data_IF_762488776674
#
_entry.id   IF_762488776674
#
_cell.length_a   1.000
_cell.length_b   1.000
_cell.length_c   1.000
_cell.angle_alpha   90.00
_cell.angle_beta   90.00
_cell.angle_gamma   90.00
#
_symmetry.space_group_name_H-M   'P 1'
#
loop_
_entity.id
_entity.type
_entity.pdbx_description
1 polymer ?
#
# COMPACT_ATOMS: atom_id res chain seq x y z
N UNK A 1 12.22 -20.04 -25.88
CA UNK A 1 11.59 -19.34 -26.27
C UNK A 1 10.55 -20.11 -24.76
N UNK A 2 10.34 -19.23 -23.93
CA UNK A 2 9.59 -19.21 -22.33
C UNK A 2 8.17 -19.93 -22.72
N UNK A 3 7.87 -20.32 -22.11
CA UNK A 3 5.49 -20.95 -22.20
C UNK A 3 5.26 -20.48 -20.92
N UNK A 4 3.97 -20.51 -20.72
CA UNK A 4 3.24 -20.56 -19.60
C UNK A 4 3.32 -21.35 -18.86
N UNK A 5 3.69 -22.94 -19.03
CA UNK A 5 3.83 -23.95 -18.45
C UNK A 5 4.54 -24.10 -17.78
N UNK A 6 5.79 -23.36 -18.15
CA UNK A 6 6.89 -23.62 -17.87
C UNK A 6 7.42 -23.19 -16.11
N UNK A 7 5.86 -22.14 -15.68
CA UNK A 7 5.70 -21.65 -14.73
C UNK A 7 4.75 -22.52 -13.93
N UNK A 8 4.08 -23.32 -14.34
CA UNK A 8 2.93 -24.32 -13.58
C UNK A 8 2.99 -25.40 -13.00
N UNK A 9 2.64 -25.71 -12.22
CA UNK A 9 3.03 -27.42 -11.60
C UNK A 9 2.78 -28.31 -12.71
N UNK A 10 3.82 -29.41 -13.11
CA UNK A 10 3.39 -29.87 -14.14
C UNK A 10 2.32 -31.36 -13.66
N UNK A 11 1.23 -31.26 -14.29
CA UNK A 11 0.17 -32.55 -14.48
C UNK A 11 0.88 -33.74 -14.54
N UNK A 12 1.42 -34.15 -15.20
CA UNK A 12 1.99 -34.78 -16.12
C UNK A 12 3.40 -35.40 -14.42
N UNK A 13 3.55 -35.33 -13.58
CA UNK A 13 4.70 -35.15 -12.71
C UNK A 13 4.13 -36.11 -11.67
N UNK A 14 4.43 -37.18 -10.83
CA UNK A 14 4.18 -37.39 -9.74
C UNK A 14 4.17 -36.92 -8.32
N UNK A 15 4.76 -35.73 -8.85
CA UNK A 15 4.55 -35.11 -7.77
C UNK A 15 3.77 -33.47 -7.62
N UNK A 16 2.53 -34.01 -8.61
CA UNK A 16 1.79 -32.77 -8.84
C UNK A 16 1.33 -32.00 -8.08
N UNK A 17 0.50 -33.46 -7.04
CA UNK A 17 -0.28 -32.06 -5.69
C UNK A 17 0.99 -31.40 -4.43
N UNK A 18 2.07 -31.88 -4.59
CA UNK A 18 2.79 -31.53 -3.46
C UNK A 18 3.48 -30.20 -4.40
N UNK A 19 3.43 -30.30 -5.35
CA UNK A 19 4.10 -28.76 -6.05
C UNK A 19 2.68 -27.70 -5.92
N UNK A 20 1.57 -28.62 -6.44
CA UNK A 20 0.39 -27.34 -5.96
C UNK A 20 0.29 -27.16 -4.46
N UNK A 21 0.03 -27.77 -3.38
CA UNK A 21 0.33 -27.63 -2.20
C UNK A 21 1.29 -26.38 -1.53
N UNK A 22 2.50 -26.84 -2.58
CA UNK A 22 3.73 -25.77 -2.20
C UNK A 22 3.03 -24.59 -2.50
N UNK A 23 2.63 -24.50 -3.85
CA UNK A 23 2.50 -23.47 -4.40
C UNK A 23 1.26 -22.27 -3.07
N UNK A 24 -0.08 -23.26 -2.96
CA UNK A 24 -1.00 -22.69 -2.02
C UNK A 24 -0.33 -22.49 -0.62
N UNK A 25 1.15 -23.13 -0.15
CA UNK A 25 1.08 -22.65 1.20
C UNK A 25 2.06 -21.46 1.17
N UNK A 26 3.17 -21.24 -0.36
CA UNK A 26 3.90 -20.03 -0.55
C UNK A 26 2.77 -18.76 -0.68
N UNK A 27 1.56 -19.08 -0.92
CA UNK A 27 0.36 -18.21 -0.90
C UNK A 27 0.41 -17.45 0.38
N UNK A 28 0.41 -18.29 1.42
CA UNK A 28 0.53 -17.81 3.15
C UNK A 28 1.11 -16.67 3.46
N UNK A 29 2.52 -17.14 3.14
CA UNK A 29 3.67 -16.11 3.54
C UNK A 29 3.72 -15.23 3.02
N UNK A 30 2.57 -14.75 2.16
CA UNK A 30 2.25 -12.83 2.01
C UNK A 30 1.78 -11.57 3.46
N UNK A 31 1.27 -12.45 4.14
CA UNK A 31 1.30 -12.19 5.49
C UNK A 31 2.66 -12.18 6.41
N UNK A 32 2.90 -10.77 7.84
CA UNK A 32 3.76 -11.17 8.97
C UNK A 32 3.01 -11.55 9.92
N UNK A 33 2.96 -13.10 9.82
CA UNK A 33 1.86 -13.82 11.06
C UNK A 33 2.57 -13.36 12.56
N UNK A 34 3.88 -13.05 12.64
CA UNK A 34 4.69 -12.35 13.86
C UNK A 34 4.84 -11.06 14.07
N UNK A 35 4.34 -9.68 13.12
CA UNK A 35 5.09 -8.64 13.26
C UNK A 35 6.38 -8.34 13.12
N UNK A 36 7.29 -9.91 12.64
CA UNK A 36 8.24 -9.74 12.97
C UNK A 36 9.05 -10.37 12.25
N UNK A 37 8.27 -11.38 11.10
CA UNK A 37 8.71 -12.41 9.97
C UNK A 37 9.59 -12.02 8.80
N UNK A 38 10.92 -12.33 8.85
CA UNK A 38 11.98 -12.31 7.95
C UNK A 38 11.50 -12.22 6.71
N UNK A 39 10.22 -12.83 5.79
CA UNK A 39 10.19 -12.79 4.74
C UNK A 39 9.97 -12.10 4.05
N UNK A 40 10.48 -11.87 3.18
CA UNK A 40 10.94 -10.31 2.33
C UNK A 40 9.33 -9.61 1.83
N UNK A 41 8.02 -10.43 2.00
CA UNK A 41 6.98 -9.71 2.17
C UNK A 41 6.41 -9.11 3.10
N UNK A 42 6.76 -10.01 4.90
CA UNK A 42 6.57 -9.08 5.97
C UNK A 42 7.21 -8.07 6.26
N UNK A 43 8.85 -7.95 5.75
CA UNK A 43 10.14 -7.02 5.96
C UNK A 43 9.25 -5.65 4.65
N UNK A 44 8.50 -6.08 3.42
CA UNK A 44 8.43 -4.89 2.88
C UNK A 44 6.87 -4.67 3.48
N UNK A 45 5.86 -5.43 3.78
CA UNK A 45 4.92 -4.82 4.62
C UNK A 45 5.27 -3.92 5.55
N UNK A 46 5.70 -4.26 6.56
CA UNK A 46 6.71 -3.28 7.88
C UNK A 46 7.07 -1.77 7.23
N UNK A 47 8.22 -2.03 6.24
CA UNK A 47 8.51 -0.62 5.80
C UNK A 47 7.90 0.23 5.01
N UNK A 48 6.77 -0.33 4.10
CA UNK A 48 5.53 -0.22 3.10
C UNK A 48 4.52 0.59 4.72
N UNK A 49 4.45 0.12 6.09
CA UNK A 49 3.75 0.79 6.70
C UNK A 49 4.04 1.85 7.58
N UNK A 50 5.92 2.00 7.74
CA UNK A 50 6.67 3.06 7.95
C UNK A 50 6.79 4.09 7.28
N UNK A 51 6.42 4.13 6.00
CA UNK A 51 6.42 5.42 4.61
C UNK A 51 5.40 6.00 4.65
N UNK A 52 4.09 5.49 4.60
CA UNK A 52 2.73 5.46 4.98
C UNK A 52 2.17 6.57 5.91
N UNK A 53 3.00 6.13 7.12
CA UNK A 53 3.30 6.92 8.33
C UNK A 53 3.36 8.05 8.22
N UNK A 54 4.41 8.61 7.41
CA UNK A 54 5.01 9.53 7.26
C UNK A 54 4.01 10.43 6.27
N UNK A 55 3.32 9.95 5.75
CA UNK A 55 2.08 10.60 4.51
C UNK A 55 0.96 11.45 5.73
N UNK A 56 0.55 10.61 6.47
CA UNK A 56 -0.82 11.02 7.53
C UNK A 56 0.39 12.39 8.47
N UNK A 57 1.48 12.43 9.03
CA UNK A 57 2.37 12.90 9.74
C UNK A 57 2.24 14.77 9.09
N UNK A 58 3.01 14.00 7.72
CA UNK A 58 3.30 15.51 7.09
C UNK A 58 2.03 16.05 6.85
N UNK A 59 0.43 15.78 6.24
CA UNK A 59 -0.60 16.33 5.95
C UNK A 59 -1.10 17.14 7.24
N UNK A 60 -1.26 16.02 8.22
CA UNK A 60 -1.75 16.42 9.48
C UNK A 60 -1.04 17.71 10.05
N UNK A 61 0.12 17.84 10.08
CA UNK A 61 1.08 19.33 10.60
C UNK A 61 0.81 20.53 9.51
N UNK A 62 0.52 20.26 8.17
CA UNK A 62 0.05 21.13 7.73
C UNK A 62 -0.84 21.21 7.62
N UNK A 63 -2.10 20.57 7.82
CA UNK A 63 -3.64 21.41 7.69
C UNK A 63 -3.59 22.28 9.36
N UNK A 64 -2.80 21.64 10.27
CA UNK A 64 -3.19 21.92 11.83
C UNK A 64 -2.05 23.34 11.52
N UNK A 65 -1.46 23.98 10.90
CA UNK A 65 -0.44 24.98 10.65
C UNK A 65 -1.11 26.29 9.84
N UNK A 66 -2.05 25.27 9.16
CA UNK A 66 -2.89 26.13 7.97
C UNK A 66 -4.22 27.23 8.54
N UNK A 67 -4.41 26.79 9.58
CA UNK A 67 -5.65 27.27 10.64
C UNK A 67 -6.63 27.26 9.88
N UNK A 68 -6.72 26.50 8.86
CA UNK A 68 -7.91 26.94 7.98
C UNK A 68 -8.92 25.53 8.24
N UNK A 69 -8.49 24.51 9.20
CA UNK A 69 -9.43 23.53 9.79
C UNK A 69 -9.75 23.48 11.09
N UNK A 70 -10.64 22.90 11.69
CA UNK A 70 -11.15 22.43 13.00
C UNK A 70 -10.87 21.18 13.04
N UNK A 71 -9.39 21.23 13.88
CA UNK A 71 -8.37 20.44 14.23
C UNK A 71 -9.25 19.20 15.22
N UNK A 72 -10.16 19.57 15.96
CA UNK A 72 -11.15 18.39 16.77
C UNK A 72 -11.88 17.83 15.89
N UNK A 73 -12.30 18.76 15.09
CA UNK A 73 -13.44 17.52 14.52
C UNK A 73 -12.47 16.66 13.51
N UNK A 74 -11.34 17.37 12.81
CA UNK A 74 -10.61 16.10 12.41
C UNK A 74 -10.04 15.26 12.52
N UNK A 75 -9.64 15.54 14.41
CA UNK A 75 -8.80 13.98 15.63
C UNK A 75 -10.00 13.35 15.34
N UNK A 76 -10.99 13.53 15.90
CA UNK A 76 -12.76 12.98 16.10
C UNK A 76 -12.84 12.42 15.32
N UNK A 77 -12.80 12.49 13.60
CA UNK A 77 -12.89 11.88 12.51
C UNK A 77 -11.93 10.88 11.92
N UNK A 78 -10.92 10.97 12.47
CA UNK A 78 -10.15 9.67 12.35
C UNK A 78 -9.99 9.27 13.39
N UNK A 79 -10.02 9.25 14.82
CA UNK A 79 -10.64 8.55 15.57
C UNK A 79 -11.69 7.59 15.49
N UNK A 80 -12.78 8.26 14.91
CA UNK A 80 -13.95 6.90 14.48
C UNK A 80 -13.40 6.49 13.15
N UNK A 81 -13.22 6.66 12.81
CA UNK A 81 -12.25 6.08 11.54
C UNK A 81 -11.51 4.71 11.57
N UNK A 82 -10.57 5.15 12.51
CA UNK A 82 -10.00 3.83 12.59
C UNK A 82 -10.85 2.93 13.88
N UNK A 83 -11.14 3.24 14.54
CA UNK A 83 -12.28 2.23 15.26
C UNK A 83 -13.27 1.83 14.72
N UNK A 84 -13.50 2.30 13.82
CA UNK A 84 -14.76 1.51 12.56
C UNK A 84 -13.88 0.26 11.96
N UNK A 85 -12.47 0.64 11.67
CA UNK A 85 -11.47 -0.13 10.66
C UNK A 85 -12.81 -0.53 9.15
N UNK A 86 -11.84 -0.97 8.41
CA UNK A 86 -12.53 -1.19 6.81
C UNK A 86 -12.65 -2.62 6.28
N UNK A 87 -13.68 -2.83 5.95
CA UNK A 87 -13.67 -4.23 5.05
C UNK A 87 -13.72 -4.04 3.19
N UNK A 88 -12.22 -4.08 2.79
CA UNK A 88 -12.50 -4.24 1.75
C UNK A 88 -12.67 -5.62 0.58
N UNK A 89 -13.65 -6.16 1.46
CA UNK A 89 -13.95 -7.43 0.83
C UNK A 89 -12.61 -8.34 0.26
N UNK A 90 -12.01 -8.58 0.46
CA UNK A 90 -10.79 -9.52 0.06
C UNK A 90 -10.26 -10.91 0.61
N UNK A 91 -11.13 -10.84 1.81
CA UNK A 91 -11.07 -11.64 2.91
C UNK A 91 -9.07 -12.20 3.19
N UNK A 92 -8.90 -13.44 2.87
CA UNK A 92 -7.62 -14.02 2.91
C UNK A 92 -6.68 -14.48 1.59
N UNK A 93 -7.48 -13.74 0.69
CA UNK A 93 -6.87 -13.99 -0.66
C UNK A 93 -5.99 -12.85 -1.32
N UNK A 94 -4.88 -13.01 -1.04
CA UNK A 94 -3.39 -12.02 -1.57
C UNK A 94 -3.42 -11.86 -3.26
N UNK A 95 -4.19 -12.21 -3.83
CA UNK A 95 -4.38 -11.51 -5.34
C UNK A 95 -5.96 -10.63 -5.11
N UNK A 96 -6.50 -10.57 -4.41
CA UNK A 96 -7.69 -9.31 -3.98
C UNK A 96 -6.91 -8.27 -3.80
N UNK A 97 -6.35 -8.63 -2.30
CA UNK A 97 -5.28 -7.66 -2.30
C UNK A 97 -4.34 -6.97 -2.73
N UNK A 98 -3.52 -7.69 -3.57
CA UNK A 98 -3.00 -6.74 -4.01
C UNK A 98 -3.76 -6.05 -5.47
N UNK A 99 -4.73 -6.47 -5.77
CA UNK A 99 -5.37 -6.09 -7.00
C UNK A 99 -6.35 -4.55 -6.22
N UNK A 100 -6.56 -4.95 -4.96
CA UNK A 100 -7.26 -3.55 -4.47
C UNK A 100 -6.19 -2.52 -3.88
N UNK A 101 -5.10 -2.99 -3.15
CA UNK A 101 -3.79 -1.94 -2.93
C UNK A 101 -3.21 -1.25 -4.38
N UNK A 102 -3.24 -1.86 -5.61
CA UNK A 102 -2.97 -1.61 -6.65
C UNK A 102 -3.81 -0.25 -7.14
N UNK A 103 -5.27 -0.63 -6.89
CA UNK A 103 -5.94 0.56 -7.14
C UNK A 103 -6.33 1.58 -6.64
N UNK A 104 -6.11 1.21 -5.11
CA UNK A 104 -5.89 2.38 -3.96
C UNK A 104 -4.56 3.00 -4.04
N UNK A 105 -3.63 2.77 -4.37
CA UNK A 105 -2.15 3.95 -5.05
C UNK A 105 -2.85 4.29 -5.93
N UNK A 106 -2.62 3.80 -6.95
CA UNK A 106 -3.25 4.42 -7.87
C UNK A 106 -4.02 5.59 -8.28
N UNK A 107 -5.60 5.40 -7.08
CA UNK A 107 -6.34 6.45 -7.12
C UNK A 107 -5.46 7.73 -6.06
N UNK A 108 -4.88 7.15 -5.15
CA UNK A 108 -4.31 8.02 -3.71
C UNK A 108 -3.19 9.05 -5.13
N UNK A 109 -2.81 8.05 -6.24
CA UNK A 109 -1.44 9.17 -6.89
C UNK A 109 -2.29 9.80 -7.78
N UNK A 110 -3.70 9.77 -8.15
CA UNK A 110 -3.98 10.97 -9.12
C UNK A 110 -4.66 12.14 -8.62
N UNK A 111 -4.99 11.50 -7.27
CA UNK A 111 -5.84 12.27 -5.98
C UNK A 111 -4.77 13.36 -5.67
N UNK A 112 -3.42 12.97 -5.31
CA UNK A 112 -2.36 14.02 -4.40
C UNK A 112 -2.02 14.68 -6.61
N UNK A 113 -2.02 14.39 -7.15
CA UNK A 113 -1.62 14.65 -8.34
C UNK A 113 -2.26 16.03 -8.37
N UNK A 114 -3.88 15.81 -8.24
CA UNK A 114 -4.83 16.93 -8.93
C UNK A 114 -4.69 17.59 -7.86
N UNK A 115 -3.93 17.36 -6.39
CA UNK A 115 -4.30 18.55 -5.17
C UNK A 115 -2.97 19.19 -5.61
N UNK A 116 -1.75 18.97 -5.69
CA UNK A 116 -0.51 19.76 -6.04
C UNK A 116 -1.16 20.95 -7.02
N UNK A 117 -1.67 20.85 -8.33
CA UNK A 117 -1.98 21.60 -9.53
C UNK A 117 -2.64 22.66 -8.69
N UNK A 118 -3.80 21.97 -7.93
CA UNK A 118 -4.56 22.88 -7.37
C UNK A 118 -4.15 23.94 -6.68
N UNK A 119 -3.43 22.96 -6.06
CA UNK A 119 -2.25 24.20 -4.58
C UNK A 119 -1.59 25.47 -5.30
N UNK A 120 -1.10 24.84 -6.58
CA UNK A 120 -0.46 25.72 -7.47
C UNK A 120 -1.17 26.79 -8.01
N UNK A 121 -2.26 26.34 -8.47
CA UNK A 121 -3.53 27.82 -8.74
C UNK A 121 -4.05 28.73 -8.24
N UNK A 122 -3.76 28.32 -6.78
CA UNK A 122 -3.86 29.38 -6.01
C UNK A 122 -2.83 29.44 -5.20
N UNK A 123 -1.66 29.78 -5.64
CA UNK A 123 -0.34 29.81 -4.86
C UNK A 123 0.05 29.42 -3.75
N UNK A 124 -0.60 28.09 -3.48
CA UNK A 124 0.07 27.37 -2.41
C UNK A 124 1.26 26.61 -2.56
N UNK A 125 2.60 27.39 -3.30
CA UNK A 125 3.26 26.34 -3.54
C UNK A 125 3.94 25.46 -2.12
N UNK A 126 4.05 25.73 -1.41
CA UNK A 126 4.61 24.62 -0.02
C UNK A 126 3.25 23.64 -0.22
N UNK A 127 1.87 23.36 0.23
CA UNK A 127 1.61 22.55 -0.50
C UNK A 127 1.51 22.28 -1.37
N UNK A 128 1.65 22.52 -2.83
CA UNK A 128 1.98 22.05 -4.12
C UNK A 128 3.24 21.06 -3.73
N UNK A 129 4.42 21.41 -3.40
CA UNK A 129 5.76 21.14 -2.77
C UNK A 129 5.53 19.37 -2.09
N UNK A 130 4.88 19.65 -1.29
CA UNK A 130 4.08 18.53 -0.46
C UNK A 130 3.37 17.35 -0.79
N UNK A 131 2.61 17.87 -1.75
CA UNK A 131 1.80 16.56 -2.35
C UNK A 131 2.84 16.04 -3.74
N UNK A 132 3.52 17.03 -3.98
CA UNK A 132 4.70 16.23 -5.32
C UNK A 132 5.84 15.51 -4.60
N UNK A 133 6.01 15.86 -2.79
CA UNK A 133 6.94 14.73 -2.36
C UNK A 133 6.21 13.61 -2.28
N UNK A 134 4.76 13.78 -1.68
CA UNK A 134 4.17 12.23 -1.54
C UNK A 134 4.25 11.30 -2.65
N UNK A 135 3.88 12.08 -3.92
CA UNK A 135 3.85 11.37 -5.08
C UNK A 135 5.21 10.01 -5.27
N UNK A 136 6.17 11.35 -5.06
CA UNK A 136 7.58 11.05 -5.45
C UNK A 136 7.56 9.15 -4.67
N UNK A 137 7.32 9.48 -3.49
CA UNK A 137 7.88 8.52 -2.21
C UNK A 137 6.63 7.13 -2.67
N UNK A 138 5.78 7.23 -3.36
CA UNK A 138 4.55 6.50 -3.12
C UNK A 138 4.84 5.60 -5.13
N UNK A 139 5.46 6.18 -5.77
CA UNK A 139 6.54 6.18 -7.05
C UNK A 139 7.47 4.75 -6.70
N UNK A 140 7.96 5.33 -5.27
CA UNK A 140 9.57 4.60 -5.05
C UNK A 140 8.73 2.88 -4.29
N UNK A 141 7.38 2.90 -3.33
CA UNK A 141 7.04 1.83 -2.74
C UNK A 141 6.43 1.26 -3.66
N UNK A 142 6.04 1.17 -4.54
CA UNK A 142 5.77 0.32 -5.63
C UNK A 142 6.88 -0.83 -6.08
N UNK A 143 7.96 -1.00 -5.95
CA UNK A 143 8.81 -1.60 -6.34
C UNK A 143 8.36 -2.98 -5.53
N UNK A 144 8.09 -4.13 -6.15
CA UNK A 144 8.30 -5.55 -5.78
C UNK A 144 8.87 -5.78 -4.37
N UNK A 145 8.71 -6.46 -3.39
CA UNK A 145 9.94 -7.89 -3.19
C UNK A 145 10.77 -8.17 -3.50
N UNK A 146 12.26 -7.16 -3.50
CA UNK A 146 13.05 -8.11 -3.86
C UNK A 146 13.71 -8.93 -3.02
N UNK A 147 13.41 -10.51 -3.39
CA UNK A 147 14.36 -11.23 -2.34
C UNK A 147 15.79 -10.85 -2.33
N UNK A 148 16.40 -10.59 -0.76
CA UNK A 148 17.60 -10.67 -0.85
C UNK A 148 18.10 -11.83 -0.87
#
# INVERSE_FOLDING_TARGET
MWQLQDFLPDSTSDDFYDQIKELRTERRRVRDETGASLTSWATWTRVWSSEENRHGDLLNKQIFLSDRVDMRDTEKTIQFLIGSGMDPKTGNNPYLGSIYSSFSEGATFISLGNAARLAKQHDDLKLAQICVALLLQMRNAMKTPTAK
#
